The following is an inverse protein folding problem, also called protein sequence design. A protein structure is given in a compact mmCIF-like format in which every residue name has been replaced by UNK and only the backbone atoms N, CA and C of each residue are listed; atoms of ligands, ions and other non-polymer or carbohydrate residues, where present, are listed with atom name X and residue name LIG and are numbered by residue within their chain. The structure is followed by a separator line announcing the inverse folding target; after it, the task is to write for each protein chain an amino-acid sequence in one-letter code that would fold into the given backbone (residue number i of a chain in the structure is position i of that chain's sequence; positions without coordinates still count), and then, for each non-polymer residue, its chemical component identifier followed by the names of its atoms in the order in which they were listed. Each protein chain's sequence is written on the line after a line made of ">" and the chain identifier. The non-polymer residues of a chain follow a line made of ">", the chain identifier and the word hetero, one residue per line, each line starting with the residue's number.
data_IF_417335546982
#
_entry.id   IF_417335546982
#
_cell.length_a   1.000
_cell.length_b   1.000
_cell.length_c   1.000
_cell.angle_alpha   90.00
_cell.angle_beta   90.00
_cell.angle_gamma   90.00
#
_symmetry.space_group_name_H-M   'P 1'
#
loop_
_entity.id
_entity.type
_entity.pdbx_description
1 polymer ?
#
# COMPACT_ATOMS: atom_id res chain seq x y z
N UNK A 1 -31.85 -10.32 -8.08
CA UNK A 1 -33.14 -11.29 -8.68
C UNK A 1 -34.61 -11.54 -8.07
N UNK A 2 -34.14 -11.07 -6.52
CA UNK A 2 -35.66 -11.17 -5.36
C UNK A 2 -36.87 -10.11 -5.94
N UNK A 3 -36.14 -8.67 -5.85
CA UNK A 3 -36.73 -8.12 -6.04
C UNK A 3 -37.14 -7.69 -7.66
N UNK A 4 -36.57 -7.90 -8.47
CA UNK A 4 -36.88 -8.13 -9.65
C UNK A 4 -37.97 -9.35 -9.96
N UNK A 5 -38.27 -10.24 -8.79
CA UNK A 5 -39.44 -10.92 -9.16
C UNK A 5 -38.79 -12.32 -9.61
N UNK A 6 -37.62 -12.53 -10.26
CA UNK A 6 -37.55 -13.73 -10.49
C UNK A 6 -36.86 -14.93 -9.57
N UNK A 7 -36.73 -14.66 -8.72
CA UNK A 7 -36.66 -15.35 -7.12
C UNK A 7 -37.66 -15.41 -6.27
N UNK A 8 -37.80 -16.27 -5.62
CA UNK A 8 -38.65 -16.48 -4.25
C UNK A 8 -38.00 -15.74 -3.07
N UNK A 9 -38.39 -14.96 -1.93
CA UNK A 9 -37.58 -14.35 -0.99
C UNK A 9 -37.30 -15.48 -0.35
N UNK A 10 -36.05 -15.76 0.82
CA UNK A 10 -35.41 -16.07 1.82
C UNK A 10 -36.28 -15.61 3.15
N UNK A 11 -36.72 -15.90 3.97
CA UNK A 11 -37.56 -15.64 5.15
C UNK A 11 -36.73 -14.58 5.84
N UNK A 12 -35.07 -14.17 5.64
CA UNK A 12 -34.19 -13.35 6.63
C UNK A 12 -34.90 -11.97 5.67
N UNK A 13 -34.76 -12.13 4.09
CA UNK A 13 -34.70 -10.95 2.84
C UNK A 13 -36.40 -10.02 3.18
N UNK A 14 -35.85 -8.86 4.16
CA UNK A 14 -37.19 -7.71 3.87
C UNK A 14 -36.81 -7.13 2.52
N UNK A 15 -38.43 -7.53 1.89
CA UNK A 15 -38.65 -6.41 0.57
C UNK A 15 -39.60 -5.82 0.22
N UNK A 16 -40.57 -5.83 1.36
CA UNK A 16 -41.37 -4.98 0.90
C UNK A 16 -40.98 -3.78 1.14
N UNK A 17 -40.27 -3.17 2.32
CA UNK A 17 -39.74 -1.61 2.17
C UNK A 17 -38.95 -1.08 1.21
N UNK A 18 -38.69 -1.79 0.17
CA UNK A 18 -37.84 -0.94 -1.18
C UNK A 18 -39.00 -1.42 -2.47
N UNK A 19 -39.45 -2.54 -1.84
CA UNK A 19 -40.82 -2.33 -3.12
C UNK A 19 -42.20 -1.35 -2.61
N UNK A 20 -42.28 -1.04 -1.51
CA UNK A 20 -43.39 -0.31 -1.55
C UNK A 20 -42.95 0.95 -2.28
N UNK A 21 -41.79 1.77 -2.47
CA UNK A 21 -41.81 2.98 -3.02
C UNK A 21 -41.75 2.91 -4.87
N UNK A 22 -41.98 1.94 -5.01
CA UNK A 22 -41.95 1.37 -6.48
C UNK A 22 -43.82 1.00 -6.46
N UNK A 23 -44.64 0.94 -5.42
CA UNK A 23 -46.20 0.80 -5.92
C UNK A 23 -46.78 0.29 -4.83
N UNK A 24 -47.94 0.01 -4.55
CA UNK A 24 -48.54 -0.73 -3.16
C UNK A 24 -49.39 -1.98 -3.71
N UNK A 25 -48.99 -1.89 -5.47
CA UNK A 25 -49.48 -3.84 -5.77
C UNK A 25 -47.95 -4.46 -5.74
N UNK A 26 -47.75 -5.35 -4.55
CA UNK A 26 -46.16 -6.18 -5.13
C UNK A 26 -45.86 -6.70 -6.33
N UNK A 27 -46.64 -7.03 -7.16
CA UNK A 27 -46.59 -7.71 -8.34
C UNK A 27 -45.78 -6.64 -9.38
N UNK A 28 -46.70 -5.21 -9.36
CA UNK A 28 -46.86 -4.20 -10.48
C UNK A 28 -44.96 -3.30 -9.35
N UNK A 29 -44.89 -2.89 -8.68
CA UNK A 29 -43.80 -2.88 -7.55
C UNK A 29 -42.75 -3.39 -8.24
N UNK A 30 -42.57 -5.07 -8.34
CA UNK A 30 -41.38 -5.76 -9.01
C UNK A 30 -41.01 -5.53 -10.26
N UNK A 31 -42.17 -5.09 -10.98
CA UNK A 31 -42.10 -5.11 -12.17
C UNK A 31 -41.33 -3.50 -12.90
N UNK A 32 -42.01 -2.75 -12.00
CA UNK A 32 -41.43 -1.00 -11.98
C UNK A 32 -40.22 -1.45 -11.27
N UNK A 33 -39.67 -1.67 -10.09
CA UNK A 33 -38.26 -2.24 -10.11
C UNK A 33 -37.38 -2.74 -10.57
N UNK A 34 -38.04 -4.07 -10.98
CA UNK A 34 -37.11 -4.53 -12.79
C UNK A 34 -36.70 -3.31 -13.70
N UNK A 35 -37.72 -2.58 -14.18
CA UNK A 35 -37.74 -1.62 -15.14
C UNK A 35 -36.88 -0.73 -14.76
N UNK A 36 -36.85 -0.38 -13.68
CA UNK A 36 -36.02 0.83 -13.63
C UNK A 36 -34.63 0.45 -13.32
N UNK A 37 -34.06 -0.75 -12.83
CA UNK A 37 -32.60 -1.78 -12.80
C UNK A 37 -32.30 -2.07 -14.39
N UNK A 38 -33.20 -2.63 -14.68
CA UNK A 38 -32.63 -2.60 -16.47
C UNK A 38 -32.91 -1.71 -17.72
N UNK A 39 -33.34 -0.26 -17.44
CA UNK A 39 -33.39 0.53 -18.02
C UNK A 39 -31.82 1.44 -17.77
N UNK A 40 -31.13 0.89 -16.68
CA UNK A 40 -30.28 1.86 -16.88
C UNK A 40 -29.26 1.20 -17.85
N UNK A 41 -28.50 1.80 -18.92
CA UNK A 41 -27.62 1.47 -19.68
C UNK A 41 -26.16 1.56 -18.80
N UNK A 42 -25.77 0.51 -18.83
CA UNK A 42 -24.55 0.18 -17.87
C UNK A 42 -23.01 0.92 -18.99
N UNK A 43 -23.24 1.23 -20.31
CA UNK A 43 -22.56 2.06 -20.71
C UNK A 43 -22.21 3.24 -20.35
N UNK A 44 -23.10 4.06 -19.29
CA UNK A 44 -23.62 5.43 -19.11
C UNK A 44 -22.78 5.39 -17.23
N UNK A 45 -22.97 3.87 -16.51
CA UNK A 45 -22.53 4.09 -15.58
C UNK A 45 -20.72 3.90 -15.79
N UNK A 46 -20.31 5.04 -15.13
CA UNK A 46 -18.67 5.18 -15.16
C UNK A 46 -18.28 3.78 -13.60
N UNK A 47 -17.50 2.81 -13.77
CA UNK A 47 -17.36 2.24 -12.98
C UNK A 47 -16.37 2.63 -11.71
N UNK A 48 -17.05 2.81 -10.55
CA UNK A 48 -16.68 3.35 -9.86
C UNK A 48 -15.26 2.78 -9.48
N UNK A 49 -15.13 1.22 -9.42
CA UNK A 49 -13.61 1.21 -9.10
C UNK A 49 -12.28 1.52 -9.49
N UNK A 50 -12.20 2.23 -11.17
CA UNK A 50 -11.60 2.55 -11.27
C UNK A 50 -10.94 3.87 -10.45
N UNK A 51 -11.60 4.50 -9.81
CA UNK A 51 -11.58 5.72 -8.99
C UNK A 51 -11.10 5.13 -7.59
N UNK A 52 -10.81 3.74 -7.14
CA UNK A 52 -10.42 3.48 -6.12
C UNK A 52 -8.84 3.44 -5.82
N UNK A 53 -8.67 4.27 -4.93
CA UNK A 53 -7.19 4.37 -4.84
C UNK A 53 -6.59 4.04 -3.79
N UNK A 54 -5.27 3.24 -4.17
CA UNK A 54 -4.56 1.69 -3.12
C UNK A 54 -5.80 1.00 -2.42
N UNK A 55 -7.28 0.26 -3.28
CA UNK A 55 -8.24 -0.04 -3.01
C UNK A 55 -9.00 -0.33 -1.45
N UNK A 56 -8.80 1.02 -1.29
CA UNK A 56 -9.20 1.08 0.12
C UNK A 56 -10.10 2.53 -0.43
N UNK A 57 -9.56 3.52 -0.98
CA UNK A 57 -10.56 4.98 -0.86
C UNK A 57 -11.35 5.35 -1.98
N UNK A 58 -12.64 5.63 -2.44
CA UNK A 58 -13.37 5.91 -2.87
C UNK A 58 -13.46 7.27 -3.26
N UNK A 59 -13.27 8.43 -4.07
CA UNK A 59 -14.26 9.53 -4.21
C UNK A 59 -12.92 10.27 -5.59
N UNK A 60 -12.98 11.75 -5.12
CA UNK A 60 -12.61 12.41 -5.82
C UNK A 60 -10.92 12.89 -5.29
N UNK A 61 -10.30 13.24 -6.23
CA UNK A 61 -8.80 13.47 -6.11
C UNK A 61 -8.35 14.19 -4.66
N UNK A 62 -9.42 15.47 -4.97
CA UNK A 62 -9.66 16.41 -3.61
C UNK A 62 -10.18 15.69 -2.08
N UNK A 63 -10.86 14.78 -2.10
CA UNK A 63 -11.18 14.09 -1.42
C UNK A 63 -10.31 13.08 -1.03
N UNK A 64 -9.72 12.19 -1.58
CA UNK A 64 -8.52 11.44 -1.34
C UNK A 64 -7.45 12.25 -0.59
N UNK A 65 -7.36 13.78 -1.46
CA UNK A 65 -5.75 14.11 -0.67
C UNK A 65 -6.35 15.05 1.19
N UNK A 66 -7.21 15.04 1.10
CA UNK A 66 -8.38 15.10 2.43
C UNK A 66 -7.73 14.34 3.54
N UNK A 67 -8.39 12.67 2.75
CA UNK A 67 -8.13 11.98 3.56
C UNK A 67 -6.58 11.63 3.92
N UNK A 68 -5.89 11.88 3.64
CA UNK A 68 -4.61 11.63 3.55
C UNK A 68 -3.92 12.35 4.64
N UNK A 69 -4.08 13.97 3.99
CA UNK A 69 -3.60 15.23 5.13
C UNK A 69 -4.22 14.84 6.42
N UNK A 70 -5.42 14.36 6.76
CA UNK A 70 -6.54 14.51 8.04
C UNK A 70 -6.20 13.17 9.03
N UNK A 71 -6.26 11.64 7.87
CA UNK A 71 -6.21 10.55 8.94
C UNK A 71 -5.02 9.60 8.35
N UNK A 72 -4.00 10.10 7.34
CA UNK A 72 -2.68 9.49 7.17
C UNK A 72 -0.97 10.07 7.28
N UNK A 73 -1.61 11.26 7.85
CA UNK A 73 -0.15 11.94 8.42
C UNK A 73 0.45 11.64 9.68
N UNK A 74 -0.68 10.72 10.78
CA UNK A 74 -0.12 10.59 12.17
C UNK A 74 0.27 9.34 12.17
N UNK A 75 1.47 8.92 12.60
CA UNK A 75 2.21 7.68 12.70
C UNK A 75 1.25 6.30 13.71
N UNK A 76 0.47 7.05 15.01
CA UNK A 76 -0.13 6.38 15.58
C UNK A 76 -0.83 5.62 15.04
N UNK A 77 -1.67 5.50 14.06
CA UNK A 77 -2.95 4.92 14.17
C UNK A 77 -2.41 3.40 12.78
N UNK A 78 -0.93 3.41 12.58
CA UNK A 78 -0.35 2.00 11.88
C UNK A 78 -0.11 0.86 12.66
N UNK A 79 -0.33 0.87 13.58
CA UNK A 79 -0.06 -0.45 14.47
C UNK A 79 -1.62 -1.10 14.52
N UNK A 80 -2.58 -0.34 14.61
CA UNK A 80 -4.30 -0.86 14.72
C UNK A 80 -4.47 -1.10 13.26
N UNK A 81 -3.98 -0.21 12.35
CA UNK A 81 -4.43 -0.82 10.83
C UNK A 81 -3.85 -0.70 9.42
N UNK A 82 -3.43 -2.01 9.80
CA UNK A 82 -2.27 -2.39 8.68
C UNK A 82 -2.55 -1.89 7.17
N UNK A 83 -3.48 -2.04 6.50
CA UNK A 83 -4.12 -1.59 5.26
C UNK A 83 -3.96 -0.17 5.13
N UNK A 84 -3.68 0.30 5.93
CA UNK A 84 -3.42 1.91 5.92
C UNK A 84 -2.16 2.05 5.75
N UNK A 85 -1.30 1.51 5.64
CA UNK A 85 0.29 1.18 4.97
C UNK A 85 0.39 1.86 3.61
N UNK A 86 -0.97 1.12 2.63
CA UNK A 86 -0.98 1.22 1.64
C UNK A 86 -0.46 2.76 0.89
N UNK A 87 -1.33 3.32 2.08
CA UNK A 87 -1.41 5.31 1.36
C UNK A 87 -0.82 6.41 2.01
N UNK A 88 0.51 5.74 2.67
CA UNK A 88 1.43 6.39 2.71
C UNK A 88 2.28 6.73 1.35
N UNK A 89 2.60 7.98 1.31
CA UNK A 89 4.01 7.85 0.09
C UNK A 89 5.15 7.45 0.86
N UNK A 90 5.46 5.77 -0.18
CA UNK A 90 6.30 4.99 0.10
C UNK A 90 7.83 4.89 -0.25
N UNK A 91 8.45 5.49 0.74
CA UNK A 91 10.09 5.34 -0.43
C UNK A 91 10.41 4.29 -0.61
N UNK A 92 10.94 4.13 -2.12
CA UNK A 92 12.03 3.61 -2.37
C UNK A 92 13.23 3.49 -2.63
N UNK A 93 13.74 2.20 -2.40
CA UNK A 93 15.57 2.25 -2.40
C UNK A 93 16.08 3.30 -2.83
N UNK A 94 15.58 3.99 -4.17
CA UNK A 94 16.01 5.07 -5.23
C UNK A 94 16.55 6.04 -3.55
N UNK A 95 15.31 6.62 -3.29
CA UNK A 95 15.18 7.95 -2.52
C UNK A 95 15.60 7.63 -1.18
N UNK A 96 16.44 6.58 -0.35
CA UNK A 96 17.64 6.17 0.24
C UNK A 96 18.93 6.52 -0.11
N UNK A 97 19.53 6.12 -1.63
CA UNK A 97 20.82 6.12 -2.24
C UNK A 97 21.66 7.54 -1.72
N UNK A 98 20.65 9.03 -1.90
CA UNK A 98 21.64 9.77 -1.79
C UNK A 98 22.10 10.06 -0.10
N UNK A 99 21.23 9.45 0.83
CA UNK A 99 21.49 9.99 2.06
C UNK A 99 22.69 8.44 2.87
N UNK A 100 22.62 7.47 2.18
CA UNK A 100 24.02 6.62 2.17
C UNK A 100 25.09 6.84 1.90
N UNK A 101 24.94 7.13 0.21
CA UNK A 101 26.28 7.44 -0.69
C UNK A 101 26.72 8.82 0.23
N UNK A 102 26.20 9.53 0.31
CA UNK A 102 26.96 10.75 1.54
C UNK A 102 27.42 9.97 3.00
N UNK A 103 26.72 9.30 3.82
CA UNK A 103 27.00 8.83 4.71
C UNK A 103 28.53 7.81 4.78
N UNK A 104 28.40 7.44 3.82
CA UNK A 104 29.72 6.31 3.94
C UNK A 104 30.70 6.33 2.80
N UNK A 105 30.25 7.62 1.95
CA UNK A 105 31.57 8.45 1.12
C UNK A 105 32.04 7.29 0.26
N UNK A 106 30.77 6.69 -0.41
CA UNK A 106 30.51 6.17 -1.86
C UNK A 106 29.96 6.81 -3.08
N UNK A 107 29.63 6.02 -4.27
CA UNK A 107 28.15 6.33 -5.51
C UNK A 107 27.65 5.19 -5.00
N UNK A 108 26.73 5.18 -6.06
CA UNK A 108 25.48 4.28 -6.28
C UNK A 108 25.76 3.16 -6.67
N UNK A 109 26.55 3.51 -7.56
CA UNK A 109 27.67 2.31 -8.90
C UNK A 109 28.13 1.68 -7.68
N UNK A 110 28.70 2.22 -6.92
CA UNK A 110 29.51 1.11 -5.67
C UNK A 110 28.92 0.23 -4.91
N UNK A 111 27.64 0.69 -4.70
CA UNK A 111 26.23 -0.18 -3.90
C UNK A 111 25.83 -0.74 -4.26
N UNK A 112 25.57 -1.02 -5.55
CA UNK A 112 24.84 -1.88 -6.75
C UNK A 112 25.79 -2.58 -7.22
N UNK A 113 27.07 -2.32 -6.83
CA UNK A 113 28.10 -3.55 -7.60
C UNK A 113 28.33 -4.56 -7.35
N UNK A 114 27.83 -5.69 -7.55
CA UNK A 114 27.71 -6.90 -7.37
C UNK A 114 29.10 -7.67 -7.13
N UNK A 115 29.27 -8.68 -6.48
CA UNK A 115 31.12 -9.54 -5.97
C UNK A 115 31.83 -8.83 -5.52
N UNK A 116 31.88 -7.61 -5.09
CA UNK A 116 32.90 -6.65 -4.37
C UNK A 116 32.73 -7.21 -2.93
N UNK A 117 33.34 -7.56 -2.43
CA UNK A 117 34.07 -8.10 -1.00
C UNK A 117 33.54 -7.24 0.07
N UNK A 118 33.11 -7.57 1.21
CA UNK A 118 33.35 -6.66 2.09
C UNK A 118 32.18 -5.03 1.92
N UNK A 119 31.52 -5.27 0.83
CA UNK A 119 30.65 -3.58 0.65
C UNK A 119 30.00 -3.41 1.88
N UNK A 120 30.09 -3.00 2.89
CA UNK A 120 29.22 -2.95 3.85
C UNK A 120 28.51 -1.78 3.47
N UNK A 121 28.77 -0.56 2.87
CA UNK A 121 27.99 0.39 1.91
C UNK A 121 26.54 -0.69 1.77
N UNK A 122 26.94 -1.73 0.78
CA UNK A 122 25.56 -2.22 0.01
C UNK A 122 25.11 -2.78 1.14
N UNK A 123 25.72 -3.66 2.27
CA UNK A 123 25.09 -4.47 3.13
C UNK A 123 24.06 -3.69 3.74
N UNK A 124 24.34 -2.15 4.04
CA UNK A 124 23.56 -0.88 4.74
C UNK A 124 22.52 -0.69 4.09
N UNK A 125 22.42 -0.53 2.86
CA UNK A 125 21.56 -0.39 2.02
C UNK A 125 20.67 -1.35 1.76
N UNK A 126 20.73 -2.51 1.61
CA UNK A 126 19.95 -3.33 1.79
C UNK A 126 19.12 -3.77 2.95
N UNK A 127 19.92 -3.67 4.17
CA UNK A 127 19.06 -3.91 5.35
C UNK A 127 18.00 -2.41 5.49
N UNK A 128 18.43 -1.08 5.12
CA UNK A 128 17.92 0.33 5.15
C UNK A 128 16.36 0.14 4.04
N UNK A 129 17.12 -0.49 2.99
CA UNK A 129 15.80 -0.70 1.81
C UNK A 129 14.74 -1.41 2.54
N UNK A 130 14.64 -3.11 3.26
CA UNK A 130 14.14 -3.88 4.07
C UNK A 130 13.46 -2.94 4.89
N UNK A 131 14.27 -1.95 6.07
CA UNK A 131 13.40 -1.75 7.04
C UNK A 131 12.39 -0.38 6.81
N UNK A 132 12.65 0.50 5.69
CA UNK A 132 12.52 1.76 5.36
C UNK A 132 11.43 1.55 4.07
N UNK A 133 11.51 0.17 3.06
CA UNK A 133 10.65 0.86 2.12
C UNK A 133 9.57 -0.63 2.56
N UNK A 134 8.26 -0.46 1.78
CA UNK A 134 7.41 -1.09 1.27
C UNK A 134 7.87 -2.83 0.46
N UNK A 135 9.35 -2.64 0.01
CA UNK A 135 9.23 -3.64 -1.13
C UNK A 135 9.44 -5.05 -0.57
N UNK A 136 9.31 -6.18 -1.38
CA UNK A 136 9.48 -7.42 -1.34
C UNK A 136 10.39 -7.83 -1.33
N UNK A 137 11.14 -8.74 -0.67
CA UNK A 137 12.68 -9.21 -0.89
C UNK A 137 12.76 -9.44 -2.56
N UNK A 138 11.73 -10.26 -2.76
CA UNK A 138 12.26 -10.48 -4.74
C UNK A 138 12.38 -8.79 -5.02
N UNK A 139 12.22 -8.22 -5.27
CA UNK A 139 12.02 -7.03 -5.39
C UNK A 139 13.18 -6.34 -5.06
N UNK A 140 13.49 -6.33 -3.78
CA UNK A 140 15.11 -5.86 -3.55
C UNK A 140 15.68 -6.77 -4.27
N UNK A 141 15.93 -8.18 -4.04
CA UNK A 141 16.48 -8.83 -5.18
C UNK A 141 16.96 -8.47 -6.50
N UNK A 142 16.11 -8.00 -7.17
CA UNK A 142 16.41 -7.93 -8.46
C UNK A 142 17.01 -6.18 -8.46
N UNK A 143 16.22 -5.09 -7.60
CA UNK A 143 17.13 -3.86 -7.47
C UNK A 143 18.75 -4.19 -7.33
N UNK A 144 18.86 -5.04 -6.22
CA UNK A 144 20.45 -5.27 -5.75
C UNK A 144 20.93 -6.19 -6.67
N UNK A 145 20.52 -6.83 -7.81
CA UNK A 145 21.48 -8.10 -8.17
C UNK A 145 22.28 -9.28 -7.56
N UNK A 146 20.71 -9.76 -6.53
CA UNK A 146 21.00 -10.98 -5.15
C UNK A 146 19.63 -11.85 -5.43
N UNK A 147 19.88 -12.51 -4.82
CA UNK A 147 18.78 -13.39 -4.58
C UNK A 147 17.54 -12.81 -3.12
N UNK A 148 16.22 -12.56 -3.12
CA UNK A 148 15.40 -12.78 -1.74
C UNK A 148 16.19 -13.44 -0.47
N UNK A 149 16.56 -14.38 -0.76
CA UNK A 149 17.48 -15.14 0.32
C UNK A 149 18.62 -14.41 0.56
N UNK A 150 19.24 -14.09 -0.41
CA UNK A 150 20.46 -13.46 -0.23
C UNK A 150 19.96 -11.55 0.72
N UNK A 151 18.82 -11.07 0.81
CA UNK A 151 18.38 -9.66 0.96
C UNK A 151 18.11 -10.44 2.38
N UNK A 152 17.86 -11.63 3.08
CA UNK A 152 17.45 -11.75 4.53
C UNK A 152 18.74 -12.05 5.01
N UNK A 153 19.74 -12.65 4.76
CA UNK A 153 21.08 -12.87 5.44
C UNK A 153 22.06 -11.57 5.31
N UNK A 154 21.90 -10.67 4.60
CA UNK A 154 22.41 -9.41 4.36
C UNK A 154 21.86 -8.67 5.63
N UNK A 155 20.59 -8.46 5.46
CA UNK A 155 19.40 -7.66 6.28
C UNK A 155 20.18 -8.41 7.56
N UNK A 156 19.64 -9.79 8.44
CA UNK A 156 20.35 -10.31 9.39
C UNK A 156 22.05 -9.71 10.13
N UNK A 157 22.67 -10.12 8.97
CA UNK A 157 23.97 -9.22 9.04
C UNK A 157 24.20 -8.34 10.25
N UNK A 158 23.59 -7.05 9.41
CA UNK A 158 23.49 -5.59 9.63
C UNK A 158 22.80 -5.61 11.01
N UNK A 159 21.62 -6.72 11.01
CA UNK A 159 21.12 -6.71 12.51
C UNK A 159 21.84 -6.66 13.79
N UNK A 160 22.46 -8.29 13.54
CA UNK A 160 23.49 -8.43 14.42
C UNK A 160 24.78 -7.35 14.66
N UNK A 161 25.46 -6.94 13.68
CA UNK A 161 26.35 -5.70 13.49
C UNK A 161 26.00 -4.38 14.50
N UNK A 162 25.01 -3.95 14.23
CA UNK A 162 24.17 -2.69 14.83
C UNK A 162 24.43 -2.96 16.32
N UNK A 163 24.32 -4.29 16.76
CA UNK A 163 24.17 -4.26 18.36
C UNK A 163 25.42 -4.45 18.78
N UNK A 164 26.57 -4.92 18.12
CA UNK A 164 27.57 -4.85 18.24
C UNK A 164 28.28 -3.56 18.20
N UNK A 165 28.09 -3.11 17.13
CA UNK A 165 29.26 -2.00 16.52
C UNK A 165 28.36 -0.55 16.81
N UNK A 166 28.72 0.02 18.05
CA UNK A 166 28.03 1.60 18.18
C UNK A 166 28.35 2.83 17.18
N UNK A 167 29.56 2.83 16.28
CA UNK A 167 29.94 3.62 15.36
C UNK A 167 28.46 3.25 14.38
N UNK A 168 28.41 2.10 14.08
CA UNK A 168 27.58 1.70 12.71
C UNK A 168 26.38 2.32 13.29
N UNK A 169 25.63 1.97 14.41
CA UNK A 169 24.17 2.22 14.79
C UNK A 169 23.91 3.79 14.69
N UNK A 170 24.97 4.38 15.47
CA UNK A 170 25.03 6.01 15.17
C UNK A 170 25.43 6.57 13.66
N UNK A 171 26.08 5.88 12.75
CA UNK A 171 25.97 6.59 11.43
C UNK A 171 24.16 5.76 10.51
N UNK A 172 24.01 4.73 11.25
CA UNK A 172 22.53 4.19 10.48
C UNK A 172 21.11 5.13 11.14
N UNK A 173 21.74 5.81 12.05
CA UNK A 173 20.65 6.50 13.14
C UNK A 173 20.70 8.34 12.36
N UNK A 174 21.69 8.25 12.02
CA UNK A 174 21.97 9.55 11.31
C UNK A 174 21.03 9.59 9.83
N UNK A 175 21.57 8.31 9.27
CA UNK A 175 20.68 7.97 7.88
C UNK A 175 19.50 8.33 7.82
N UNK A 176 18.55 7.54 8.79
CA UNK A 176 17.17 7.60 8.97
C UNK A 176 16.96 9.09 9.65
N UNK A 177 17.49 9.61 10.42
CA UNK A 177 17.42 11.22 10.58
C UNK A 177 17.27 11.97 9.66
N UNK A 178 18.26 11.79 8.49
CA UNK A 178 18.12 12.25 7.46
C UNK A 178 16.57 12.00 6.33
N UNK A 179 16.26 11.00 6.39
CA UNK A 179 15.14 10.62 5.47
C UNK A 179 14.04 11.00 6.08
N UNK A 180 13.67 11.04 7.31
CA UNK A 180 12.83 11.38 8.26
C UNK A 180 12.14 12.98 8.24
N UNK A 181 13.37 13.92 8.20
CA UNK A 181 13.45 14.94 7.74
C UNK A 181 12.98 15.29 6.65
N UNK A 182 13.34 14.91 5.35
CA UNK A 182 12.47 15.20 4.21
C UNK A 182 11.59 15.19 3.77
#
# INVERSE_FOLDING_TARGET
>A
PVFGGYAKAPEWLETNWLLSLFGANQNKAKQRYRDFVESVQNDKIENPSKDIINGVILGSTEFVNWIKQNFLSKDSDIKEKPQLKRLKPRLTPEDLMPAICHEFTCTREVILRKGKKRNFARDVAIYLSREMTGESGVALGRYFDISGAGITVRHGFITENIEKDRKLKRQINRIRKKIMNI
#
